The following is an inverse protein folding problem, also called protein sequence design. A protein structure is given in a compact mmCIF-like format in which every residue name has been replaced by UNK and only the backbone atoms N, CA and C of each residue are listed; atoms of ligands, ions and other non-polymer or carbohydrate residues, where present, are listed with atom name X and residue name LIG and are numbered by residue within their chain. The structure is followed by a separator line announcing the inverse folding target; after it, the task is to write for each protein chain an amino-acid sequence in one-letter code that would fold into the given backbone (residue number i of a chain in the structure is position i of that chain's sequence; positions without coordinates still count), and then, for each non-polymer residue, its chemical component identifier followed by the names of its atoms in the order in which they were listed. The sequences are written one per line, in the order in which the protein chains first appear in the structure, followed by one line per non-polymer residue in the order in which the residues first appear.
data_IF_534649787343
#
_entry.id   IF_534649787343
#
_cell.length_a   1.000
_cell.length_b   1.000
_cell.length_c   1.000
_cell.angle_alpha   90.00
_cell.angle_beta   90.00
_cell.angle_gamma   90.00
#
_symmetry.space_group_name_H-M   'P 1'
#
loop_
_entity.id
_entity.type
_entity.pdbx_description
1 polymer ?
#
# COMPACT_ATOMS: atom_id res chain seq x y z
N UNK A 1 -28.17 -24.11 -57.77
CA UNK A 1 -27.27 -23.26 -56.76
C UNK A 1 -28.44 -23.14 -55.64
N UNK A 2 -27.51 -23.13 -54.23
CA UNK A 2 -27.93 -23.91 -53.34
C UNK A 2 -28.77 -23.02 -52.33
N UNK A 3 -29.80 -23.50 -51.31
CA UNK A 3 -30.12 -22.70 -50.19
C UNK A 3 -29.29 -21.48 -49.57
N UNK A 4 -28.49 -22.23 -49.07
CA UNK A 4 -27.26 -21.83 -48.52
C UNK A 4 -26.81 -20.16 -48.38
N UNK A 5 -26.97 -19.33 -50.03
CA UNK A 5 -26.84 -18.39 -50.24
C UNK A 5 -27.30 -17.32 -49.45
N UNK A 6 -28.45 -18.20 -48.84
CA UNK A 6 -29.61 -16.51 -48.24
C UNK A 6 -29.75 -16.22 -46.89
N UNK A 7 -28.64 -17.35 -46.07
CA UNK A 7 -28.24 -17.12 -44.80
C UNK A 7 -27.25 -16.51 -44.49
N UNK A 8 -26.17 -16.23 -45.47
CA UNK A 8 -25.10 -15.46 -44.81
C UNK A 8 -25.03 -14.24 -45.99
N UNK A 9 -25.42 -13.76 -46.71
CA UNK A 9 -25.04 -13.03 -47.96
C UNK A 9 -25.74 -11.22 -47.78
N UNK A 10 -25.98 -11.15 -46.51
CA UNK A 10 -26.11 -10.13 -45.82
C UNK A 10 -25.00 -9.40 -45.18
N UNK A 11 -24.30 -8.36 -46.02
CA UNK A 11 -22.88 -7.50 -44.94
C UNK A 11 -23.36 -7.50 -43.85
N UNK A 12 -23.00 -7.97 -42.64
CA UNK A 12 -23.00 -7.61 -41.31
C UNK A 12 -22.22 -6.68 -41.61
N UNK A 13 -22.42 -5.53 -41.69
CA UNK A 13 -21.75 -3.83 -41.31
C UNK A 13 -22.29 -3.88 -40.00
N UNK A 14 -21.49 -4.22 -38.95
CA UNK A 14 -22.23 -3.40 -37.48
C UNK A 14 -22.50 -2.09 -37.89
N UNK A 15 -23.60 -1.67 -37.35
CA UNK A 15 -23.99 -0.16 -37.39
C UNK A 15 -22.95 0.09 -36.99
N UNK A 16 -22.53 1.73 -37.48
CA UNK A 16 -21.32 2.62 -37.08
C UNK A 16 -21.32 2.71 -35.55
N UNK A 17 -20.44 2.74 -34.91
CA UNK A 17 -20.76 2.77 -33.15
C UNK A 17 -21.39 4.34 -33.24
N UNK A 18 -21.84 4.33 -32.41
CA UNK A 18 -22.86 5.34 -31.67
C UNK A 18 -21.42 6.49 -31.40
N UNK A 19 -21.81 7.54 -31.98
CA UNK A 19 -20.87 8.88 -32.10
C UNK A 19 -21.67 8.90 -30.12
N UNK A 20 -20.62 8.51 -29.41
CA UNK A 20 -20.41 8.78 -28.04
C UNK A 20 -19.84 10.41 -28.07
N UNK A 21 -20.48 11.50 -27.31
CA UNK A 21 -20.19 12.78 -27.18
C UNK A 21 -19.42 12.99 -26.17
N UNK A 22 -18.89 11.93 -25.30
CA UNK A 22 -18.28 11.39 -24.23
C UNK A 22 -16.93 11.56 -24.41
N UNK A 23 -15.85 12.47 -24.14
CA UNK A 23 -14.09 12.33 -24.54
C UNK A 23 -13.63 11.55 -23.65
N UNK A 24 -12.47 10.88 -24.24
CA UNK A 24 -11.97 9.62 -23.24
C UNK A 24 -10.87 10.38 -22.01
N UNK A 25 -11.15 11.25 -21.83
CA UNK A 25 -10.85 12.17 -20.55
C UNK A 25 -12.00 11.89 -19.44
N UNK A 26 -13.39 12.30 -20.09
CA UNK A 26 -14.57 11.87 -19.31
C UNK A 26 -14.92 10.55 -18.76
N UNK A 27 -14.78 9.90 -19.96
CA UNK A 27 -14.55 7.99 -19.43
C UNK A 27 -13.48 7.15 -18.29
N UNK A 28 -12.19 8.39 -18.92
CA UNK A 28 -11.19 7.82 -17.90
C UNK A 28 -11.33 8.31 -16.38
N UNK A 29 -12.09 9.90 -16.33
CA UNK A 29 -12.44 10.26 -14.91
C UNK A 29 -13.53 9.56 -14.26
N UNK A 30 -14.57 8.83 -15.27
CA UNK A 30 -15.36 7.95 -14.63
C UNK A 30 -15.12 6.50 -14.26
N UNK A 31 -13.74 6.09 -14.84
CA UNK A 31 -13.45 5.10 -14.33
C UNK A 31 -12.56 5.18 -13.20
N UNK A 32 -11.68 6.00 -13.21
CA UNK A 32 -11.00 6.82 -11.93
C UNK A 32 -10.97 8.22 -11.64
N UNK A 33 -12.28 7.93 -10.49
CA UNK A 33 -12.57 8.99 -10.05
C UNK A 33 -11.68 9.61 -9.54
N UNK A 34 -11.73 11.12 -8.77
CA UNK A 34 -10.49 11.93 -8.00
C UNK A 34 -10.78 11.07 -6.70
N UNK A 35 -9.71 11.06 -5.67
CA UNK A 35 -9.70 11.07 -4.35
C UNK A 35 -10.60 11.96 -3.68
N UNK A 36 -12.04 11.94 -3.01
CA UNK A 36 -12.77 12.88 -2.09
C UNK A 36 -12.28 13.74 -1.53
N UNK A 37 -12.11 15.05 -0.82
CA UNK A 37 -11.95 15.78 0.07
C UNK A 37 -11.65 14.88 1.42
N UNK A 38 -12.41 13.79 2.31
CA UNK A 38 -12.09 13.10 3.33
C UNK A 38 -11.37 12.02 2.80
N UNK A 39 -11.19 11.53 1.51
CA UNK A 39 -10.38 10.32 1.55
C UNK A 39 -8.89 11.18 1.78
N UNK A 40 -8.62 12.13 1.40
CA UNK A 40 -7.68 13.27 0.87
C UNK A 40 -6.74 13.35 2.77
N UNK A 41 -7.91 13.74 3.43
CA UNK A 41 -7.85 14.15 4.85
C UNK A 41 -7.57 13.26 5.63
N UNK A 42 -8.56 11.58 5.53
CA UNK A 42 -8.04 10.78 5.86
C UNK A 42 -6.29 10.09 5.80
N UNK A 43 -5.77 10.10 4.70
CA UNK A 43 -4.07 9.85 4.00
C UNK A 43 -3.54 10.81 4.58
N UNK A 44 -3.75 12.07 4.41
CA UNK A 44 -2.80 12.94 5.55
C UNK A 44 -2.85 12.81 7.25
N UNK A 45 -3.90 12.39 7.82
CA UNK A 45 -4.06 11.44 9.00
C UNK A 45 -3.21 10.51 9.26
N UNK A 46 -3.33 9.83 8.49
CA UNK A 46 -2.85 8.06 8.65
C UNK A 46 -1.50 8.72 8.60
N UNK A 47 -0.61 9.70 7.09
CA UNK A 47 0.75 10.20 7.28
C UNK A 47 1.40 10.87 8.75
N UNK A 48 0.67 11.65 9.34
CA UNK A 48 0.58 11.96 10.37
C UNK A 48 1.23 11.10 11.53
N UNK A 49 0.25 9.99 11.58
CA UNK A 49 0.41 8.67 12.75
C UNK A 49 1.79 8.11 11.99
N UNK A 50 1.86 7.49 10.62
CA UNK A 50 3.06 6.71 10.27
C UNK A 50 4.46 7.68 10.33
N UNK A 51 4.37 9.23 10.10
CA UNK A 51 6.04 9.48 10.25
C UNK A 51 6.34 10.20 11.16
N UNK A 52 5.10 10.42 12.37
CA UNK A 52 5.56 11.00 13.20
C UNK A 52 6.91 10.75 13.96
N UNK A 53 7.64 9.75 14.31
CA UNK A 53 8.72 9.89 14.65
C UNK A 53 9.74 10.19 13.38
N UNK A 54 9.60 10.54 12.29
CA UNK A 54 10.57 11.16 11.41
C UNK A 54 11.31 12.60 11.79
N UNK A 55 12.16 12.91 11.11
CA UNK A 55 12.21 14.68 11.01
C UNK A 55 11.46 15.41 10.18
N UNK A 56 11.19 16.43 10.53
CA UNK A 56 10.12 17.07 9.87
C UNK A 56 10.41 17.63 8.13
N UNK A 57 11.45 17.79 8.05
CA UNK A 57 12.04 17.85 6.70
C UNK A 57 11.53 16.69 6.07
N UNK A 58 11.89 15.82 6.32
CA UNK A 58 12.24 14.24 5.80
C UNK A 58 10.33 13.66 5.85
N UNK A 59 9.23 14.05 6.73
CA UNK A 59 7.61 13.94 7.27
C UNK A 59 7.48 14.59 6.12
N UNK A 60 7.64 16.00 5.96
CA UNK A 60 7.00 16.94 4.79
C UNK A 60 7.46 16.51 3.54
N UNK A 61 8.53 15.93 2.56
CA UNK A 61 8.83 15.90 1.80
C UNK A 61 8.23 14.59 1.21
N UNK A 62 7.64 13.44 1.79
CA UNK A 62 7.24 12.18 1.72
C UNK A 62 5.70 12.59 1.60
N UNK A 63 5.43 13.45 2.99
CA UNK A 63 3.48 14.40 2.45
C UNK A 63 3.25 14.64 1.22
N UNK A 64 4.06 15.48 0.85
CA UNK A 64 3.77 15.87 -0.72
C UNK A 64 4.17 15.41 -1.67
N UNK A 65 4.96 14.31 -1.19
CA UNK A 65 5.26 13.31 -2.40
C UNK A 65 4.07 12.31 -2.58
N UNK A 66 3.47 11.65 -1.26
CA UNK A 66 2.17 10.83 -1.72
C UNK A 66 1.06 11.79 -2.30
N UNK A 67 0.68 12.81 -1.56
CA UNK A 67 -0.53 13.95 -1.96
C UNK A 67 -0.12 14.57 -3.56
N UNK A 68 0.77 14.27 -4.25
CA UNK A 68 0.87 14.46 -5.32
C UNK A 68 0.52 12.98 -6.33
N UNK A 69 0.83 11.45 -5.73
CA UNK A 69 0.44 10.53 -6.45
C UNK A 69 -0.50 9.79 -6.08
N UNK A 70 -1.40 10.25 -5.00
CA UNK A 70 -2.46 9.92 -4.90
C UNK A 70 -3.41 11.24 -5.55
N UNK A 71 -3.61 10.24 -6.76
CA UNK A 71 -4.37 11.35 -7.96
C UNK A 71 -6.06 10.03 -8.13
N UNK A 72 -5.90 8.88 -7.93
CA UNK A 72 -7.37 8.49 -8.39
C UNK A 72 -7.61 7.98 -6.51
N UNK A 73 -8.82 7.70 -6.79
CA UNK A 73 -9.77 7.17 -5.23
C UNK A 73 -9.14 5.57 -5.40
N UNK A 74 -8.81 5.03 -6.13
CA UNK A 74 -8.01 3.05 -6.03
C UNK A 74 -6.80 2.99 -6.11
N UNK A 75 -6.40 4.63 -5.93
CA UNK A 75 -4.91 4.63 -6.00
C UNK A 75 -4.16 4.85 -5.07
N UNK A 76 -4.58 4.62 -3.67
CA UNK A 76 -4.17 4.85 -2.52
C UNK A 76 -2.93 4.12 -1.92
N UNK A 77 -2.99 2.74 -2.13
CA UNK A 77 -2.08 1.86 -1.96
C UNK A 77 -0.95 2.25 -3.03
N UNK A 78 -0.89 2.38 -4.08
CA UNK A 78 0.20 2.33 -5.40
C UNK A 78 0.69 4.12 -4.83
N UNK A 79 -0.01 5.02 -4.39
CA UNK A 79 0.58 6.47 -3.89
C UNK A 79 1.63 6.13 -2.70
N UNK A 80 1.21 5.54 -1.73
CA UNK A 80 1.82 5.04 -0.87
C UNK A 80 3.37 4.47 -0.88
N UNK A 81 2.92 2.90 -1.93
CA UNK A 81 3.94 2.06 -1.68
C UNK A 81 5.14 2.78 -2.90
N UNK A 82 4.65 3.52 -3.82
CA UNK A 82 5.43 4.43 -4.71
C UNK A 82 6.01 5.61 -4.14
N UNK A 83 5.65 6.11 -2.98
CA UNK A 83 5.60 7.55 -2.37
C UNK A 83 6.83 7.11 -1.17
N UNK A 84 6.69 5.72 -0.33
CA UNK A 84 7.51 5.37 0.60
C UNK A 84 8.93 4.48 0.11
N UNK A 85 8.09 3.57 -0.67
CA UNK A 85 9.53 2.42 -0.98
C UNK A 85 10.36 2.24 -2.53
N UNK A 86 9.98 4.06 -2.97
CA UNK A 86 10.94 3.78 -3.84
C UNK A 86 12.23 4.46 -3.83
N UNK A 87 13.34 3.88 -4.58
CA UNK A 87 14.62 3.80 -4.03
C UNK A 87 15.76 4.78 -4.46
N UNK A 88 14.60 5.96 -4.98
CA UNK A 88 16.01 7.32 -5.14
C UNK A 88 14.98 8.39 -4.23
N UNK A 89 13.31 8.26 -4.09
CA UNK A 89 13.01 9.49 -3.97
C UNK A 89 11.83 8.98 -3.05
N UNK A 90 11.95 7.35 -2.13
CA UNK A 90 11.29 6.80 -1.11
C UNK A 90 11.70 7.12 -0.18
N UNK A 91 11.27 6.57 1.13
CA UNK A 91 12.03 7.21 2.45
C UNK A 91 13.63 6.85 2.77
N UNK A 92 14.14 7.78 3.87
CA UNK A 92 15.28 7.04 3.94
C UNK A 92 15.56 6.07 4.87
N UNK A 93 16.69 5.19 5.03
CA UNK A 93 16.73 3.69 5.62
C UNK A 93 16.61 4.08 7.11
N UNK A 94 17.23 4.62 7.52
CA UNK A 94 16.93 5.55 8.69
C UNK A 94 15.83 6.01 9.52
N UNK A 95 14.79 6.03 8.70
CA UNK A 95 13.70 6.58 8.67
C UNK A 95 12.48 5.70 8.23
N UNK A 96 12.35 4.38 8.66
CA UNK A 96 11.43 3.28 7.98
C UNK A 96 10.34 3.39 8.40
N UNK A 97 9.54 3.66 8.12
CA UNK A 97 7.81 3.50 8.14
C UNK A 97 6.99 2.28 7.43
N UNK A 98 7.42 2.14 6.33
CA UNK A 98 7.22 1.04 5.59
C UNK A 98 8.28 -0.01 5.29
N UNK A 99 7.83 -1.48 6.18
CA UNK A 99 8.62 -2.35 5.31
C UNK A 99 7.56 -3.14 4.18
N UNK A 100 8.59 -3.99 3.35
CA UNK A 100 8.13 -4.82 1.95
C UNK A 100 9.39 -5.46 2.13
N UNK A 101 8.76 -6.63 1.94
CA UNK A 101 9.26 -7.50 2.17
C UNK A 101 9.23 -9.07 1.31
N UNK A 102 9.45 -9.51 0.37
CA UNK A 102 9.48 -10.77 -0.26
C UNK A 102 8.93 -11.63 0.59
N UNK A 103 7.82 -12.74 -0.37
CA UNK A 103 7.77 -13.79 0.65
C UNK A 103 8.62 -14.79 0.45
N UNK A 104 10.11 -14.64 -0.22
CA UNK A 104 11.02 -15.88 0.20
C UNK A 104 12.46 -14.80 0.99
N UNK A 105 12.17 -12.93 0.98
CA UNK A 105 13.33 -12.04 1.14
C UNK A 105 13.47 -12.62 3.17
N UNK A 106 13.93 -13.44 2.78
CA UNK A 106 14.11 -13.58 4.46
C UNK A 106 15.81 -12.87 4.85
N UNK A 107 16.40 -12.51 4.06
CA UNK A 107 17.77 -12.26 3.94
C UNK A 107 17.13 -10.60 3.85
N UNK A 108 16.24 -9.85 3.21
CA UNK A 108 16.07 -8.74 3.54
C UNK A 108 15.18 -8.12 4.50
N UNK A 109 14.16 -9.25 5.21
CA UNK A 109 13.78 -8.83 6.27
C UNK A 109 14.71 -8.87 7.47
N UNK A 110 15.74 -9.66 7.69
CA UNK A 110 16.85 -10.09 8.58
C UNK A 110 17.56 -8.81 8.64
N UNK A 111 18.18 -7.88 7.50
CA UNK A 111 18.40 -6.60 7.43
C UNK A 111 17.45 -5.62 7.97
N UNK A 112 16.35 -5.54 7.76
CA UNK A 112 15.36 -4.34 7.18
C UNK A 112 14.56 -4.44 8.94
N UNK A 113 14.39 -5.28 9.41
CA UNK A 113 13.51 -5.21 10.69
C UNK A 113 14.18 -5.00 11.98
N UNK A 114 15.03 -4.81 12.41
CA UNK A 114 16.09 -3.87 13.22
C UNK A 114 16.19 -2.48 13.56
N UNK A 115 16.05 -2.40 11.60
CA UNK A 115 16.27 -0.83 10.99
C UNK A 115 14.99 -0.01 11.54
N UNK A 116 13.38 -1.19 11.20
CA UNK A 116 12.33 -0.38 11.25
C UNK A 116 11.95 -0.17 12.79
N UNK A 117 12.48 -1.32 13.51
CA UNK A 117 12.27 -1.44 14.97
C UNK A 117 13.18 -0.19 15.44
N UNK A 118 14.04 0.01 14.97
CA UNK A 118 15.02 1.56 15.61
C UNK A 118 14.27 2.94 15.06
N UNK A 119 14.04 2.63 14.00
CA UNK A 119 13.32 3.90 13.52
C UNK A 119 11.98 4.07 14.03
N UNK A 120 11.33 2.88 14.58
CA UNK A 120 9.84 3.25 15.61
C UNK A 120 10.74 3.45 16.93
N UNK A 121 11.61 4.03 17.22
CA UNK A 121 12.16 4.57 18.52
C UNK A 121 12.50 3.71 19.59
N UNK A 122 12.32 2.13 19.30
CA UNK A 122 12.66 0.81 20.28
C UNK A 122 14.41 0.77 20.13
N UNK A 123 14.84 0.87 21.52
CA UNK A 123 16.30 0.91 21.00
C UNK A 123 16.38 -0.51 21.39
N UNK A 124 16.05 -1.80 21.88
CA UNK A 124 16.03 -3.01 21.58
C UNK A 124 16.18 -3.12 20.45
N UNK A 125 17.08 -4.52 19.57
CA UNK A 125 17.00 -4.80 18.21
C UNK A 125 16.41 -6.19 18.37
N UNK A 126 15.47 -5.83 17.16
CA UNK A 126 15.10 -7.45 17.12
C UNK A 126 15.76 -8.16 16.69
N UNK A 127 16.16 -9.34 17.29
CA UNK A 127 17.37 -10.25 16.61
C UNK A 127 16.61 -11.48 15.56
N UNK A 128 16.67 -11.68 14.65
CA UNK A 128 16.23 -12.82 13.68
C UNK A 128 17.56 -13.06 12.82
N UNK A 129 17.62 -14.69 12.70
CA UNK A 129 18.19 -15.40 12.21
C UNK A 129 17.70 -15.63 11.09
N UNK A 130 17.55 -16.22 10.17
CA UNK A 130 17.18 -17.50 8.97
C UNK A 130 17.60 -18.76 9.62
N UNK A 131 17.05 -19.28 10.51
CA UNK A 131 17.22 -20.60 10.45
C UNK A 131 15.89 -21.65 10.95
N UNK A 132 15.03 -20.53 10.98
CA UNK A 132 13.85 -21.63 11.18
C UNK A 132 13.09 -21.80 9.53
N UNK A 133 12.92 -23.19 9.03
CA UNK A 133 11.86 -23.35 8.16
C UNK A 133 10.49 -23.10 8.32
N UNK A 134 10.57 -21.88 8.97
CA UNK A 134 9.26 -20.65 8.79
C UNK A 134 8.64 -20.37 7.78
N UNK A 135 7.53 -20.20 7.15
CA UNK A 135 7.05 -19.10 6.06
C UNK A 135 7.76 -17.56 6.94
N UNK A 136 7.59 -16.63 5.59
CA UNK A 136 7.36 -15.24 5.82
C UNK A 136 6.67 -14.89 6.60
N UNK A 137 5.15 -15.28 6.63
CA UNK A 137 4.03 -14.89 7.44
C UNK A 137 3.84 -15.13 8.86
N UNK A 138 4.39 -16.29 9.09
CA UNK A 138 4.52 -16.71 10.30
C UNK A 138 6.00 -15.99 11.48
N UNK A 139 6.91 -15.54 10.30
CA UNK A 139 7.97 -15.08 10.76
C UNK A 139 7.72 -13.33 11.25
N UNK A 140 6.56 -12.62 10.38
CA UNK A 140 6.26 -11.59 10.63
C UNK A 140 5.29 -11.66 11.81
N UNK A 141 3.95 -12.54 11.74
CA UNK A 141 3.60 -12.89 13.08
C UNK A 141 4.64 -12.83 14.39
N UNK A 142 5.56 -13.40 14.16
CA UNK A 142 6.59 -13.52 15.86
C UNK A 142 7.29 -11.88 15.88
N UNK A 143 6.85 -11.20 14.86
CA UNK A 143 7.60 -10.27 14.60
C UNK A 143 6.68 -8.71 15.16
N UNK A 144 5.43 -9.27 15.09
CA UNK A 144 4.28 -8.77 15.40
C UNK A 144 3.90 -9.11 17.31
N UNK A 145 4.36 -9.52 17.61
CA UNK A 145 4.24 -10.36 19.03
C UNK A 145 5.42 -10.00 19.62
N UNK A 146 6.64 -9.68 19.31
CA UNK A 146 7.69 -9.52 20.06
C UNK A 146 7.46 -7.68 19.92
N UNK A 147 6.89 -7.15 18.94
CA UNK A 147 6.63 -5.44 19.27
C UNK A 147 5.69 -5.32 19.88
N UNK A 148 4.57 -5.71 19.81
CA UNK A 148 3.60 -6.07 21.15
C UNK A 148 4.33 -6.20 22.62
N UNK A 149 5.16 -6.69 22.48
CA UNK A 149 6.23 -6.46 24.06
C UNK A 149 6.17 -5.05 24.43
N UNK A 150 6.35 -4.59 23.45
CA UNK A 150 7.15 -2.88 23.37
C UNK A 150 6.05 -1.39 23.15
N UNK A 151 4.51 -2.25 23.24
CA UNK A 151 3.88 -1.54 22.96
C UNK A 151 3.33 -1.02 21.83
N UNK A 152 3.70 -1.74 20.39
CA UNK A 152 3.64 -1.41 19.11
C UNK A 152 3.42 -2.35 18.26
N UNK A 153 2.76 -2.58 16.79
CA UNK A 153 1.63 -3.78 16.15
C UNK A 153 2.57 -3.11 14.75
N UNK A 154 2.23 -4.51 14.53
CA UNK A 154 2.52 -4.47 12.46
C UNK A 154 1.27 -4.62 12.24
N UNK A 155 1.05 -3.89 10.84
CA UNK A 155 -0.15 -3.70 10.37
C UNK A 155 0.05 -3.87 9.10
N UNK A 156 -0.18 -4.69 8.47
CA UNK A 156 -0.06 -5.38 7.00
C UNK A 156 -1.05 -4.85 6.11
N UNK A 157 -0.76 -4.00 4.94
CA UNK A 157 -1.71 -3.65 4.15
C UNK A 157 -1.48 -4.79 3.25
N UNK A 158 -2.99 -5.02 2.61
CA UNK A 158 -3.06 -5.74 1.61
C UNK A 158 -2.79 -5.28 0.32
N UNK A 159 -1.62 -5.65 -0.13
CA UNK A 159 -1.23 -4.90 -1.68
C UNK A 159 -2.06 -5.70 -2.76
N UNK A 160 -2.75 -7.04 -2.53
CA UNK A 160 -2.98 -7.77 -3.35
C UNK A 160 -1.59 -8.48 -4.26
N UNK A 161 -0.84 -8.39 -3.78
CA UNK A 161 0.73 -8.88 -4.13
C UNK A 161 1.42 -9.97 -3.42
N UNK A 162 2.26 -10.74 -3.80
CA UNK A 162 3.22 -11.49 -2.82
C UNK A 162 4.24 -11.35 -2.09
N UNK A 163 4.11 -9.29 -1.98
CA UNK A 163 4.83 -8.95 -1.35
C UNK A 163 4.30 -8.96 0.21
N UNK A 164 4.97 -9.11 1.45
CA UNK A 164 4.44 -8.92 2.30
C UNK A 164 4.88 -7.37 2.82
N UNK A 165 4.07 -6.42 2.92
CA UNK A 165 4.03 -4.69 3.01
C UNK A 165 3.24 -3.78 4.08
N UNK A 166 3.46 -3.57 5.01
CA UNK A 166 3.65 -2.84 6.31
C UNK A 166 3.98 -1.87 7.08
N UNK A 167 3.03 -1.71 8.04
CA UNK A 167 3.84 -0.06 9.38
C UNK A 167 4.16 -1.02 10.15
N UNK A 168 4.71 -0.25 11.13
CA UNK A 168 4.98 -0.39 12.61
C UNK A 168 4.23 0.89 13.37
N UNK A 169 3.19 0.88 14.34
CA UNK A 169 2.39 1.50 14.75
C UNK A 169 2.11 1.18 16.26
N UNK A 170 1.64 2.08 16.68
CA UNK A 170 1.37 2.09 18.51
C UNK A 170 0.51 1.44 18.61
N UNK A 171 0.69 0.55 19.67
CA UNK A 171 -0.62 -0.46 19.87
C UNK A 171 -2.12 0.09 20.09
N UNK A 172 -1.84 1.14 20.93
CA UNK A 172 -2.75 2.02 21.09
C UNK A 172 -3.83 2.24 20.16
N UNK A 173 -3.20 2.86 19.04
CA UNK A 173 -3.79 3.84 18.20
C UNK A 173 -4.21 2.69 16.74
N UNK A 174 -4.16 1.36 17.16
CA UNK A 174 -4.43 0.58 15.97
C UNK A 174 -5.77 0.38 15.12
N UNK A 175 -6.42 0.93 15.96
CA UNK A 175 -8.44 0.68 15.25
C UNK A 175 -8.46 2.24 15.10
N UNK A 176 -7.90 3.32 15.29
CA UNK A 176 -7.75 4.44 14.80
C UNK A 176 -6.88 4.81 13.69
N UNK A 177 -6.06 3.81 13.29
CA UNK A 177 -5.01 4.08 11.96
C UNK A 177 -5.41 3.37 10.55
N UNK A 178 -5.94 1.94 11.46
CA UNK A 178 -7.22 1.40 10.31
C UNK A 178 -8.05 1.79 9.59
N UNK A 179 -9.09 3.10 10.72
CA UNK A 179 -9.90 3.81 10.06
C UNK A 179 -9.94 5.00 9.06
N UNK A 180 -8.31 5.36 9.66
CA UNK A 180 -7.44 6.13 8.50
C UNK A 180 -7.40 5.39 7.63
N UNK A 181 -6.76 4.51 7.70
CA UNK A 181 -6.00 3.43 5.80
C UNK A 181 -7.47 3.31 5.26
N UNK A 182 -8.46 2.63 6.19
CA UNK A 182 -10.04 2.61 5.28
C UNK A 182 -10.35 3.94 4.71
N UNK A 183 -10.45 4.83 5.05
CA UNK A 183 -10.90 5.91 4.77
C UNK A 183 -10.17 6.47 3.55
N UNK A 184 -9.47 6.71 3.49
CA UNK A 184 -8.07 6.46 2.83
C UNK A 184 -7.91 5.58 1.52
N UNK A 185 -8.66 4.53 1.42
CA UNK A 185 -8.45 3.63 0.61
C UNK A 185 -7.79 2.54 0.73
N UNK A 186 -6.97 2.42 1.63
CA UNK A 186 -6.53 1.02 1.65
C UNK A 186 -7.34 0.03 2.94
N UNK A 187 -6.67 -1.50 1.83
CA UNK A 187 -6.83 -2.61 3.41
C UNK A 187 -5.45 -2.68 4.00
N UNK A 188 -6.09 -2.26 5.07
CA UNK A 188 -4.58 -2.72 6.45
C UNK A 188 -5.55 -3.80 7.42
N UNK A 189 -4.78 -4.57 7.78
CA UNK A 189 -4.83 -5.92 9.19
C UNK A 189 -4.12 -6.21 10.12
N UNK A 190 -4.17 -6.33 10.82
CA UNK A 190 -3.14 -6.70 11.99
C UNK A 190 -3.40 -8.11 12.44
N UNK A 191 -4.19 -9.33 12.12
CA UNK A 191 -4.59 -10.38 12.31
C UNK A 191 -4.75 -11.45 10.85
N UNK A 192 -4.04 -10.88 10.00
CA UNK A 192 -3.98 -11.58 8.21
C UNK A 192 -2.50 -11.76 8.14
N UNK A 193 -1.94 -12.48 8.45
CA UNK A 193 -0.84 -13.53 8.10
C UNK A 193 -0.71 -14.70 6.90
#
# INVERSE_FOLDING_TARGET
MGLFDRLFGGRFTAPPPDETDISDAEILRELHPRPSPDQRKAMKGLLGHLLARMPEDESQRLVRRIDRLFTAQDAAYKAISSGLLDRTRGQKLQYLAMLSVDWRGFDGFEYMAPIAVKASGITEAFAYRHTDNLPMSEVLRRFDAWLAEHGLRYLQVDSGSDSYEGFIVDANRVQEITRLAEDAGLRVSHESF
#
